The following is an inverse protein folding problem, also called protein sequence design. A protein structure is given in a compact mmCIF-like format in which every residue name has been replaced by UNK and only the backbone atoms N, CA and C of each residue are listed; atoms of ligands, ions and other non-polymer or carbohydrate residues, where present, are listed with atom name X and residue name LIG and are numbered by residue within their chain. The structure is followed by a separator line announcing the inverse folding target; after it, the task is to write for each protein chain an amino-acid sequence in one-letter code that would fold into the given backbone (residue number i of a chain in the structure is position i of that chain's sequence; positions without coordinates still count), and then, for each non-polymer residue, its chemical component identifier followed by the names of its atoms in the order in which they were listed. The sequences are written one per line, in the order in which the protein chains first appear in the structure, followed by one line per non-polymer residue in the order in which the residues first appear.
data_IF_398911689312
#
_entry.id   IF_398911689312
#
_cell.length_a   1.000
_cell.length_b   1.000
_cell.length_c   1.000
_cell.angle_alpha   90.00
_cell.angle_beta   90.00
_cell.angle_gamma   90.00
#
_symmetry.space_group_name_H-M   'P 1'
#
loop_
_entity.id
_entity.type
_entity.pdbx_description
1 polymer ?
#
# COMPACT_ATOMS: atom_id res chain seq x y z
N UNK A 1 1.09 -6.68 -3.52
CA UNK A 1 2.39 -6.69 -2.58
C UNK A 1 2.75 -5.44 -2.01
N UNK A 2 3.01 -4.97 -0.97
CA UNK A 2 3.08 -3.97 -0.10
C UNK A 2 4.52 -3.73 0.89
N UNK A 3 6.18 -4.25 0.12
CA UNK A 3 7.26 -4.38 0.99
C UNK A 3 7.33 -3.31 1.02
N UNK A 4 8.47 -2.95 2.58
CA UNK A 4 9.83 -1.84 2.82
C UNK A 4 10.07 -1.42 1.67
N UNK A 5 10.23 0.27 1.56
CA UNK A 5 10.44 1.15 0.47
C UNK A 5 12.07 0.94 0.81
N UNK A 6 12.70 1.20 1.84
CA UNK A 6 13.73 1.27 2.61
C UNK A 6 13.83 3.08 2.76
N UNK A 7 13.30 3.20 2.86
CA UNK A 7 13.01 4.82 3.16
C UNK A 7 13.34 5.71 4.74
N UNK A 8 12.91 4.61 5.86
CA UNK A 8 12.91 4.81 6.86
C UNK A 8 11.84 5.69 7.34
N UNK A 9 10.71 5.40 6.88
CA UNK A 9 9.29 5.93 7.36
C UNK A 9 8.88 5.76 8.92
N UNK A 10 9.29 4.26 9.03
CA UNK A 10 8.89 3.93 10.22
C UNK A 10 9.44 4.53 11.88
N UNK A 11 10.87 4.61 11.69
CA UNK A 11 11.79 5.50 12.48
C UNK A 11 10.91 7.40 11.77
N UNK A 12 10.80 8.03 11.07
CA UNK A 12 9.89 9.33 11.27
C UNK A 12 8.84 9.04 11.46
N UNK A 13 8.00 8.00 11.82
CA UNK A 13 6.46 7.96 12.34
C UNK A 13 6.41 7.94 13.97
N UNK A 14 7.66 7.21 14.42
CA UNK A 14 7.90 7.05 15.55
C UNK A 14 8.64 8.66 16.45
N UNK A 15 9.11 9.05 15.66
CA UNK A 15 9.87 10.49 16.31
C UNK A 15 8.54 11.21 16.25
N UNK A 16 7.49 11.09 15.13
CA UNK A 16 6.46 12.02 15.35
C UNK A 16 5.00 11.57 16.26
N UNK A 17 5.25 10.43 17.43
CA UNK A 17 4.44 10.21 17.83
C UNK A 17 3.80 11.02 18.77
N UNK A 18 2.35 11.21 18.51
CA UNK A 18 1.40 11.87 19.65
C UNK A 18 1.99 13.19 19.54
N UNK A 19 2.87 14.15 18.22
CA UNK A 19 2.73 15.18 18.26
C UNK A 19 1.52 15.80 17.40
N UNK A 20 1.22 17.05 17.69
CA UNK A 20 -0.06 18.00 17.15
C UNK A 20 0.33 18.17 15.95
N UNK A 21 -0.52 17.96 14.88
CA UNK A 21 0.12 18.26 13.77
C UNK A 21 -0.25 20.17 13.56
N UNK A 22 1.02 20.95 12.42
CA UNK A 22 1.21 22.45 12.23
C UNK A 22 -0.38 22.61 12.01
N UNK A 23 -0.49 23.66 12.60
CA UNK A 23 -1.36 24.86 12.47
C UNK A 23 -2.82 24.51 13.72
N UNK A 24 -3.99 25.22 14.06
CA UNK A 24 -5.23 24.75 14.78
C UNK A 24 -5.75 23.69 15.07
N UNK A 25 -5.35 22.96 14.96
CA UNK A 25 -5.84 21.59 14.83
C UNK A 25 -5.66 21.00 16.13
N UNK A 26 -6.92 20.47 16.78
CA UNK A 26 -6.77 19.21 18.33
C UNK A 26 -6.35 18.39 18.00
N UNK A 27 -6.37 18.05 16.45
CA UNK A 27 -5.50 15.94 16.02
C UNK A 27 -4.04 16.06 16.62
N UNK A 28 -4.22 14.71 17.00
CA UNK A 28 -3.06 14.07 17.48
C UNK A 28 -2.67 13.15 16.48
N UNK A 29 -0.77 13.31 16.11
CA UNK A 29 -0.51 11.77 14.95
C UNK A 29 -1.10 10.64 16.20
N UNK A 30 -1.13 9.02 14.84
CA UNK A 30 -1.22 7.99 15.75
C UNK A 30 0.51 7.56 16.86
N UNK A 31 0.48 7.02 17.73
CA UNK A 31 1.31 6.26 17.78
C UNK A 31 1.75 5.15 17.32
N UNK A 32 3.04 5.25 16.94
CA UNK A 32 3.46 3.49 16.24
C UNK A 32 4.66 3.39 16.78
N UNK A 33 5.13 2.45 16.94
CA UNK A 33 6.61 1.46 17.43
C UNK A 33 7.48 1.42 15.91
N UNK A 34 8.45 2.28 15.97
CA UNK A 34 9.32 1.62 14.71
C UNK A 34 10.09 -0.05 15.28
N UNK A 35 9.96 -0.86 14.39
CA UNK A 35 11.07 -1.86 14.76
C UNK A 35 12.61 -1.80 13.71
N UNK A 36 12.49 -0.80 12.65
CA UNK A 36 13.02 -0.58 11.55
C UNK A 36 12.96 -1.74 10.37
N UNK A 37 11.79 -2.10 10.20
CA UNK A 37 11.39 -2.54 9.30
C UNK A 37 10.73 -2.14 7.99
N UNK A 38 11.35 -0.37 8.09
CA UNK A 38 11.87 0.15 6.36
C UNK A 38 12.66 0.84 6.26
N UNK A 39 14.04 0.22 6.75
CA UNK A 39 15.24 0.27 7.33
C UNK A 39 15.81 0.11 5.08
N UNK A 40 14.99 -0.99 4.53
CA UNK A 40 15.73 -1.36 3.37
C UNK A 40 14.87 -2.21 2.52
N UNK A 41 14.83 -1.78 1.39
CA UNK A 41 13.68 -3.04 0.46
C UNK A 41 14.49 -4.51 0.23
N UNK A 42 13.62 -5.22 0.00
CA UNK A 42 13.78 -6.73 0.13
C UNK A 42 14.76 -6.97 -0.95
N UNK A 43 15.48 -7.93 -0.49
CA UNK A 43 16.46 -8.58 -1.65
C UNK A 43 16.21 -9.27 -3.02
N UNK A 44 17.12 -9.17 -3.86
CA UNK A 44 16.74 -9.73 -5.13
C UNK A 44 15.90 -10.91 -5.18
N UNK A 45 16.37 -11.92 -4.67
CA UNK A 45 15.64 -13.48 -3.97
C UNK A 45 14.65 -12.91 -3.83
N UNK A 46 13.42 -12.28 -2.93
CA UNK A 46 12.11 -12.05 -2.83
C UNK A 46 11.48 -12.01 -3.73
N UNK A 47 11.95 -11.08 -4.50
CA UNK A 47 11.34 -10.67 -6.20
C UNK A 47 11.57 -12.09 -7.45
N UNK A 48 12.24 -12.60 -6.99
CA UNK A 48 12.59 -13.86 -7.78
C UNK A 48 11.87 -14.75 -8.07
N UNK A 49 11.42 -15.20 -6.35
CA UNK A 49 10.30 -15.90 -5.42
C UNK A 49 8.99 -15.52 -5.69
N UNK A 50 9.01 -14.15 -5.43
CA UNK A 50 7.26 -13.77 -5.70
C UNK A 50 6.78 -13.64 -7.81
N UNK A 51 7.82 -13.83 -8.47
CA UNK A 51 7.56 -13.98 -9.76
C UNK A 51 7.37 -15.36 -10.07
N UNK A 52 8.11 -16.16 -9.05
CA UNK A 52 8.33 -17.79 -9.58
C UNK A 52 6.73 -18.37 -9.09
N UNK A 53 6.39 -17.64 -7.87
CA UNK A 53 5.06 -18.63 -6.85
C UNK A 53 3.53 -17.52 -7.64
N UNK A 54 3.72 -16.48 -8.23
CA UNK A 54 2.37 -16.02 -9.18
C UNK A 54 2.81 -15.83 -10.35
N UNK A 55 1.01 -15.65 -10.93
CA UNK A 55 1.15 -15.62 -12.53
C UNK A 55 1.09 -13.93 -12.45
N UNK A 56 0.90 -13.11 -11.91
CA UNK A 56 0.48 -11.90 -12.11
C UNK A 56 1.07 -11.08 -10.65
N UNK A 57 1.39 -10.09 -11.03
CA UNK A 57 2.08 -8.89 -9.58
C UNK A 57 1.76 -7.58 -9.73
N UNK A 58 1.23 -6.84 -8.48
CA UNK A 58 1.43 -5.62 -8.27
C UNK A 58 2.03 -5.29 -7.11
N UNK A 59 2.53 -4.25 -7.12
CA UNK A 59 3.86 -4.40 -6.06
C UNK A 59 3.84 -2.72 -6.13
N UNK A 60 3.35 -2.59 -5.31
CA UNK A 60 3.32 -0.85 -4.35
C UNK A 60 4.74 -0.71 -4.19
N UNK A 61 5.28 0.72 -4.68
CA UNK A 61 6.57 1.52 -4.40
C UNK A 61 7.56 1.08 -5.24
N UNK A 62 7.24 0.24 -6.40
CA UNK A 62 7.68 -0.41 -7.04
C UNK A 62 9.17 0.59 -7.95
N UNK A 63 8.77 2.03 -8.26
CA UNK A 63 9.79 2.90 -8.11
C UNK A 63 11.09 3.17 -6.83
N UNK A 64 11.05 1.99 -5.88
CA UNK A 64 11.81 1.91 -5.08
C UNK A 64 12.97 1.00 -5.40
N UNK A 65 12.36 -0.19 -6.19
CA UNK A 65 12.58 -1.48 -6.44
C UNK A 65 12.79 -1.53 -7.94
N UNK A 66 13.48 -0.51 -8.56
CA UNK A 66 13.08 -0.96 -10.23
C UNK A 66 13.96 -2.04 -10.66
N UNK A 67 15.29 -2.24 -10.00
CA UNK A 67 16.25 -2.84 -10.23
C UNK A 67 15.85 -4.33 -10.22
N UNK A 68 15.33 -4.42 -9.56
CA UNK A 68 14.55 -5.70 -9.63
C UNK A 68 13.26 -6.44 -10.23
N UNK A 69 12.61 -5.30 -11.26
CA UNK A 69 11.39 -5.03 -12.15
C UNK A 69 12.23 -5.33 -13.40
N UNK A 70 11.20 -6.15 -13.84
CA UNK A 70 11.10 -5.45 -15.37
C UNK A 70 10.25 -4.73 -15.87
N UNK A 71 10.87 -3.95 -17.19
CA UNK A 71 9.68 -3.20 -18.02
C UNK A 71 8.23 -3.44 -18.36
N UNK A 72 7.43 -2.68 -17.97
CA UNK A 72 6.03 -2.51 -18.29
C UNK A 72 5.62 -1.38 -18.69
N UNK A 73 4.58 -1.65 -19.48
CA UNK A 73 3.59 -0.52 -20.01
C UNK A 73 2.90 -0.01 -18.77
N UNK A 74 2.22 -0.86 -17.96
CA UNK A 74 1.15 -0.90 -16.84
C UNK A 74 2.09 0.04 -15.34
N UNK A 75 1.76 1.22 -15.03
CA UNK A 75 1.73 1.48 -13.70
C UNK A 75 0.33 1.31 -13.12
N UNK A 76 0.11 1.13 -11.86
CA UNK A 76 -0.90 1.88 -10.86
C UNK A 76 -0.49 3.24 -10.25
N UNK A 77 -0.98 4.44 -10.56
CA UNK A 77 -1.09 5.64 -9.93
C UNK A 77 -2.15 5.80 -8.59
N UNK A 78 -1.87 5.66 -7.60
CA UNK A 78 -2.85 6.21 -6.48
C UNK A 78 -2.41 7.61 -6.23
N UNK A 79 -3.54 8.61 -6.74
CA UNK A 79 -3.82 9.95 -6.99
C UNK A 79 -4.26 9.43 -4.96
N UNK A 80 -3.82 10.70 -4.29
CA UNK A 80 -4.34 10.92 -2.89
C UNK A 80 -5.09 11.84 -2.71
N UNK A 81 -5.38 12.85 -4.15
CA UNK A 81 -5.90 14.13 -4.21
C UNK A 81 -5.57 15.11 -3.15
N UNK A 82 -3.74 15.49 -2.43
CA UNK A 82 -3.13 16.11 -1.36
C UNK A 82 -2.81 17.09 -1.97
N UNK A 83 -3.09 17.99 -1.39
CA UNK A 83 -1.67 19.52 -1.92
C UNK A 83 -1.04 19.57 -0.30
N UNK A 84 -0.07 19.25 -0.20
CA UNK A 84 0.73 19.46 1.01
C UNK A 84 2.16 18.95 1.25
N UNK A 85 3.03 18.47 2.12
CA UNK A 85 4.01 18.17 2.58
C UNK A 85 4.65 16.50 2.70
N UNK A 86 3.71 15.63 1.74
CA UNK A 86 3.43 14.20 1.67
C UNK A 86 3.46 13.95 0.46
N UNK A 87 3.84 12.64 -0.43
CA UNK A 87 4.29 12.41 -1.95
C UNK A 87 2.59 12.57 -1.85
N UNK A 88 2.03 13.82 -3.38
CA UNK A 88 0.84 13.31 -3.85
C UNK A 88 0.01 12.05 -4.00
N UNK A 89 0.71 11.45 -4.41
CA UNK A 89 0.17 9.71 -5.11
C UNK A 89 1.83 8.48 -4.38
N UNK A 90 1.29 6.93 -4.72
CA UNK A 90 1.91 6.34 -4.84
C UNK A 90 1.58 5.44 -6.04
N UNK A 91 3.11 5.08 -6.36
CA UNK A 91 2.85 4.03 -7.39
C UNK A 91 2.87 2.41 -7.33
N UNK A 92 2.43 1.87 -7.77
CA UNK A 92 2.51 0.28 -8.26
C UNK A 92 3.10 -0.11 -9.37
N UNK A 93 3.83 -0.91 -9.53
CA UNK A 93 4.45 -1.59 -10.67
C UNK A 93 3.32 -3.05 -10.99
N UNK A 94 3.44 -2.95 -12.29
CA UNK A 94 2.26 -4.21 -12.19
C UNK A 94 3.20 -4.95 -13.76
N UNK A 95 2.98 -6.46 -13.31
CA UNK A 95 3.05 -7.32 -14.70
C UNK A 95 2.42 -7.14 -15.66
N UNK A 96 1.60 -6.27 -15.57
CA UNK A 96 -0.04 -6.62 -16.50
C UNK A 96 0.38 -5.54 -17.96
N UNK A 97 -0.34 -5.88 -19.02
CA UNK A 97 0.01 -5.07 -20.22
C UNK A 97 -1.11 -4.39 -20.68
N UNK A 98 -1.89 -3.74 -19.72
CA UNK A 98 -2.70 -2.89 -20.19
C UNK A 98 -1.74 -1.60 -20.09
N UNK A 99 -2.29 -0.24 -20.25
CA UNK A 99 -2.15 0.93 -19.95
C UNK A 99 -1.99 1.10 -18.96
N UNK A 100 -1.19 2.53 -18.16
CA UNK A 100 -0.99 2.83 -16.71
C UNK A 100 -2.52 3.53 -16.60
N UNK A 101 -2.75 3.00 -14.85
CA UNK A 101 -3.73 3.55 -14.70
C UNK A 101 -3.89 4.12 -13.48
N UNK A 102 -5.12 5.67 -13.18
CA UNK A 102 -4.75 6.31 -11.96
C UNK A 102 -6.12 5.43 -11.43
N UNK A 103 -5.83 5.86 -10.36
CA UNK A 103 -7.03 5.88 -9.11
C UNK A 103 -7.00 6.52 -8.20
N UNK A 104 -8.09 7.82 -8.05
CA UNK A 104 -8.26 8.75 -7.14
C UNK A 104 -9.07 8.59 -6.06
N UNK A 105 -8.61 8.41 -4.86
CA UNK A 105 -8.70 8.76 -3.52
C UNK A 105 -8.51 9.35 -2.21
N UNK A 106 -8.69 10.37 -1.57
CA UNK A 106 -8.31 10.74 -0.50
C UNK A 106 -7.95 10.19 0.46
N UNK A 107 -6.78 10.33 0.74
CA UNK A 107 -6.13 9.28 1.98
C UNK A 107 -5.87 10.23 3.13
N UNK A 108 -6.03 11.33 3.66
CA UNK A 108 -5.21 12.37 4.27
C UNK A 108 -5.45 12.22 6.15
N UNK A 109 -4.89 11.30 6.86
CA UNK A 109 -5.03 11.10 7.87
C UNK A 109 -6.80 11.43 8.52
N UNK A 110 -7.14 12.02 8.79
CA UNK A 110 -8.39 12.57 9.17
C UNK A 110 -9.28 12.86 8.03
N UNK A 111 -8.33 13.29 7.06
CA UNK A 111 -9.99 13.41 5.73
C UNK A 111 -9.93 11.79 5.04
N UNK A 112 -10.70 11.74 4.57
CA UNK A 112 -10.64 10.25 3.54
C UNK A 112 -11.66 10.15 2.04
N UNK A 113 -12.03 10.10 1.80
CA UNK A 113 -12.81 9.71 0.53
C UNK A 113 -14.11 9.33 0.41
N UNK A 114 -13.73 8.15 1.34
CA UNK A 114 -15.61 8.16 2.39
C UNK A 114 -15.48 8.55 3.70
N UNK A 115 -15.68 9.90 3.90
CA UNK A 115 -15.76 10.26 5.42
C UNK A 115 -17.39 9.88 5.76
N UNK A 116 -18.23 8.85 5.46
CA UNK A 116 -19.56 8.27 5.99
C UNK A 116 -19.01 6.80 6.64
N UNK A 117 -17.92 6.69 5.79
CA UNK A 117 -17.59 4.97 6.32
C UNK A 117 -15.75 5.23 6.53
N UNK A 118 -15.69 6.50 7.61
CA UNK A 118 -14.25 6.31 7.90
C UNK A 118 -13.59 4.96 8.40
N UNK A 119 -12.44 4.74 8.04
CA UNK A 119 -11.80 3.59 8.49
C UNK A 119 -10.85 4.31 9.33
N UNK A 120 -10.91 3.42 10.65
CA UNK A 120 -9.98 3.75 11.58
C UNK A 120 -7.93 3.55 11.30
N UNK A 121 -7.40 4.41 11.31
CA UNK A 121 -5.98 4.28 10.71
C UNK A 121 -5.28 3.02 12.08
N UNK A 122 -4.79 2.17 11.76
CA UNK A 122 -4.10 1.44 12.94
C UNK A 122 -2.68 0.73 12.47
N UNK A 123 -2.04 1.24 11.05
CA UNK A 123 -1.15 1.32 10.65
C UNK A 123 -0.23 2.27 9.90
N UNK A 124 1.28 2.85 10.21
CA UNK A 124 1.28 4.06 9.31
C UNK A 124 1.15 4.10 8.00
N UNK A 125 1.14 3.13 7.45
CA UNK A 125 1.54 3.11 5.57
C UNK A 125 -0.08 2.93 5.23
N UNK A 126 -1.05 2.36 6.11
CA UNK A 126 -2.07 1.28 5.64
C UNK A 126 -2.75 1.97 4.77
N UNK A 127 -3.26 1.19 3.76
CA UNK A 127 -3.66 2.06 2.25
C UNK A 127 -5.26 1.83 2.58
N UNK A 128 -6.25 2.11 1.98
CA UNK A 128 -7.43 2.00 1.72
C UNK A 128 -8.20 0.80 1.77
N UNK A 129 -9.27 0.41 2.10
CA UNK A 129 -9.50 -1.04 1.84
C UNK A 129 -10.45 -0.67 0.27
N UNK A 130 -10.87 0.40 -0.26
CA UNK A 130 -11.47 1.24 -1.23
C UNK A 130 -10.53 0.81 -2.59
N UNK A 131 -9.14 1.30 -1.69
CA UNK A 131 -8.02 0.83 -3.04
C UNK A 131 -8.11 -0.56 -3.59
N UNK A 132 -8.11 -1.62 -2.57
CA UNK A 132 -7.46 -2.88 -3.13
C UNK A 132 -9.16 -3.51 -3.73
N UNK A 133 -10.14 -3.02 -3.41
CA UNK A 133 -11.47 -3.16 -3.91
C UNK A 133 -11.14 -2.87 -5.53
N UNK A 134 -10.94 -1.72 -5.98
CA UNK A 134 -10.98 -1.24 -6.98
C UNK A 134 -9.65 -2.06 -7.88
N UNK A 135 -8.69 -2.37 -7.03
CA UNK A 135 -7.64 -3.48 -7.63
C UNK A 135 -7.95 -4.68 -8.41
N UNK A 136 -8.99 -5.43 -7.16
CA UNK A 136 -9.74 -6.76 -7.41
C UNK A 136 -10.80 -6.50 -8.24
N UNK A 137 -11.43 -4.99 -8.84
CA UNK A 137 -12.16 -5.51 -9.53
C UNK A 137 -11.68 -5.38 -10.92
N UNK A 138 -10.72 -4.58 -11.25
CA UNK A 138 -9.83 -4.48 -12.18
C UNK A 138 -8.77 -5.26 -12.75
N UNK A 139 -8.59 -5.91 -12.23
CA UNK A 139 -7.02 -7.11 -12.25
C UNK A 139 -7.66 -8.30 -12.10
N UNK A 140 -8.42 -8.57 -11.05
CA UNK A 140 -8.38 -10.18 -10.58
C UNK A 140 -9.93 -10.56 -11.17
N UNK A 141 -10.07 -12.18 -11.26
CA UNK A 141 -11.32 -12.84 -11.85
C UNK A 141 -11.76 -13.63 -10.90
N UNK A 142 -13.11 -14.11 -10.92
CA UNK A 142 -13.41 -15.21 -9.95
C UNK A 142 -12.90 -16.55 -9.72
N UNK A 143 -12.47 -17.05 -8.80
CA UNK A 143 -11.49 -17.98 -8.76
C UNK A 143 -9.86 -17.89 -8.47
N UNK A 144 -9.48 -16.34 -8.36
CA UNK A 144 -8.08 -16.09 -8.85
C UNK A 144 -8.06 -16.38 -7.11
N UNK A 145 -6.92 -16.95 -6.65
CA UNK A 145 -6.24 -16.98 -5.67
C UNK A 145 -5.29 -15.84 -5.41
N UNK A 146 -5.64 -14.94 -4.23
CA UNK A 146 -4.44 -13.68 -3.93
C UNK A 146 -3.77 -13.88 -3.05
N UNK A 147 -2.47 -13.88 -3.25
CA UNK A 147 -1.00 -13.84 -2.48
C UNK A 147 -0.94 -12.37 -1.91
N UNK A 148 -0.82 -11.98 -0.56
CA UNK A 148 0.21 -10.47 -0.54
C UNK A 148 1.30 -10.78 0.95
N UNK A 149 2.41 -11.13 0.55
CA UNK A 149 3.71 -11.21 1.83
C UNK A 149 3.64 -10.30 3.09
N UNK A 150 3.09 -8.99 2.70
CA UNK A 150 2.74 -7.89 3.39
C UNK A 150 1.46 -7.26 3.96
N UNK A 151 0.98 -7.91 4.14
CA UNK A 151 -0.60 -7.97 4.82
C UNK A 151 -0.56 -6.63 5.84
N UNK A 152 0.54 -5.95 6.85
CA UNK A 152 0.36 -4.75 7.16
C UNK A 152 -1.11 -4.66 8.01
N UNK A 153 -2.09 -3.43 7.70
CA UNK A 153 -2.99 -3.31 8.17
C UNK A 153 -4.07 -4.17 7.73
N UNK A 154 -3.99 -5.33 6.94
CA UNK A 154 -5.00 -6.44 6.29
C UNK A 154 -6.54 -5.85 5.68
N UNK A 155 -6.06 -4.18 5.03
CA UNK A 155 -7.30 -3.82 4.01
C UNK A 155 -7.00 -4.65 3.38
N UNK A 156 -6.19 -5.17 2.16
CA UNK A 156 -6.36 -6.98 1.12
C UNK A 156 -7.34 -7.53 1.56
N UNK A 157 -6.80 -8.19 3.14
CA UNK A 157 -8.13 -9.56 3.58
C UNK A 157 -9.34 -8.96 3.41
N UNK A 158 -9.70 -7.56 3.51
CA UNK A 158 -11.08 -7.13 4.06
C UNK A 158 -11.81 -7.62 2.77
N UNK A 159 -11.14 -6.72 1.92
CA UNK A 159 -11.02 -6.58 0.51
C UNK A 159 -11.52 -7.80 -0.67
N UNK A 160 -10.71 -8.86 -0.14
CA UNK A 160 -11.03 -10.04 -0.35
C UNK A 160 -11.89 -10.90 -0.18
N UNK A 161 -12.22 -10.82 1.39
CA UNK A 161 -13.47 -11.34 1.96
C UNK A 161 -14.84 -10.64 1.48
N UNK A 162 -14.53 -9.25 1.15
CA UNK A 162 -16.13 -8.79 0.66
C UNK A 162 -16.39 -9.30 -0.49
N UNK A 163 -15.25 -9.73 -1.92
CA UNK A 163 -15.61 -10.00 -3.04
C UNK A 163 -15.04 -11.73 -2.93
N UNK A 164 -15.24 -12.23 -1.75
CA UNK A 164 -15.06 -13.62 -2.12
C UNK A 164 -14.23 -14.50 -2.82
N UNK A 165 -12.62 -13.54 -2.76
CA UNK A 165 -11.23 -14.15 -3.19
C UNK A 165 -10.55 -15.15 -2.07
N UNK A 166 -10.09 -15.92 -2.27
CA UNK A 166 -9.29 -16.64 -1.73
C UNK A 166 -8.13 -16.13 -1.81
N UNK A 167 -7.98 -15.88 -0.02
CA UNK A 167 -6.14 -15.19 0.06
C UNK A 167 -5.51 -15.65 1.16
N UNK A 168 -3.97 -15.88 0.34
CA UNK A 168 -3.13 -16.56 1.44
C UNK A 168 -2.10 -15.07 1.67
N UNK A 169 -1.76 -14.64 2.76
CA UNK A 169 -1.41 -13.77 3.65
C UNK A 169 0.10 -14.04 4.33
N UNK A 170 0.47 -13.16 4.53
CA UNK A 170 2.10 -12.68 5.72
C UNK A 170 2.09 -11.69 6.29
N UNK A 171 2.46 -11.59 7.31
CA UNK A 171 2.81 -10.56 8.35
C UNK A 171 4.04 -11.41 9.35
N UNK A 172 4.78 -10.33 9.76
CA UNK A 172 5.77 -10.79 10.95
C UNK A 172 5.62 -10.48 12.20
N UNK A 173 4.43 -9.79 12.35
CA UNK A 173 3.55 -9.01 13.92
C UNK A 173 2.12 -9.82 13.85
#
# INVERSE_FOLDING_TARGET
VDPPYGIGYDVACEKNNGKKYKGNTKAKRGVYKSSGWDNSIPKKEYFDELFRVSKNQIIWGGNYMIDFLYNTPCFIVWDKNMNGNFADGELAWTSFKTPVQIYEFTWNGMIQGDMKNKQIRIHPTQKPIQLYKWILDKYAKQGDKILDTHLGSMSIAIACADYGFELVGCELD
#
